data_IF_630441687584
#
_entry.id   IF_630441687584
#
_cell.length_a   1.000
_cell.length_b   1.000
_cell.length_c   1.000
_cell.angle_alpha   90.00
_cell.angle_beta   90.00
_cell.angle_gamma   90.00
#
_symmetry.space_group_name_H-M   'P 1'
#
loop_
_entity.id
_entity.type
_entity.pdbx_description
1 polymer ?
#
# COMPACT_ATOMS: atom_id res chain seq x y z
N UNK A 1 19.24 -12.83 -28.12
CA UNK A 1 18.18 -13.44 -27.14
C UNK A 1 18.30 -12.39 -26.36
N UNK A 2 17.51 -11.57 -25.79
CA UNK A 2 17.35 -10.42 -25.18
C UNK A 2 16.74 -11.20 -23.82
N UNK A 3 17.59 -11.38 -22.74
CA UNK A 3 17.29 -11.79 -21.19
C UNK A 3 15.75 -10.65 -20.94
N UNK A 4 14.65 -11.27 -20.77
CA UNK A 4 13.61 -10.49 -20.12
C UNK A 4 13.81 -9.96 -18.54
N UNK A 5 14.15 -8.85 -18.46
CA UNK A 5 13.88 -8.14 -17.37
C UNK A 5 13.09 -9.04 -16.61
N UNK A 6 13.85 -9.03 -14.83
CA UNK A 6 13.20 -10.24 -13.71
C UNK A 6 12.37 -9.27 -12.97
N UNK A 7 11.45 -9.54 -12.93
CA UNK A 7 9.93 -9.09 -12.19
C UNK A 7 10.84 -8.23 -10.88
N UNK A 8 10.44 -7.10 -10.41
CA UNK A 8 10.92 -6.65 -9.17
C UNK A 8 9.43 -6.27 -7.97
N UNK A 9 8.65 -5.76 -9.08
CA UNK A 9 7.11 -5.72 -8.38
C UNK A 9 6.06 -6.30 -9.08
N UNK A 10 4.58 -6.32 -8.08
CA UNK A 10 3.48 -6.77 -8.71
C UNK A 10 2.31 -5.64 -8.17
N UNK A 11 1.72 -5.44 -9.18
CA UNK A 11 0.45 -4.73 -8.31
C UNK A 11 -0.09 -5.61 -7.50
N UNK A 12 -0.64 -4.76 -6.16
CA UNK A 12 -1.48 -5.21 -4.97
C UNK A 12 -2.87 -6.36 -5.14
N UNK A 13 -3.82 -5.35 -6.24
CA UNK A 13 -4.68 -6.30 -6.04
C UNK A 13 -4.86 -7.18 -7.55
N UNK A 14 -4.00 -6.46 -8.53
CA UNK A 14 -4.36 -7.33 -10.09
C UNK A 14 -3.26 -8.29 -10.20
N UNK A 15 -2.06 -8.31 -9.29
CA UNK A 15 -0.78 -9.20 -9.82
C UNK A 15 -0.32 -8.40 -10.89
N UNK A 16 0.81 -9.08 -11.48
CA UNK A 16 1.25 -8.91 -13.17
C UNK A 16 3.08 -9.08 -12.59
N UNK A 17 3.62 -8.53 -13.31
CA UNK A 17 5.32 -8.72 -13.40
C UNK A 17 5.48 -7.34 -13.97
N UNK A 18 5.85 -6.13 -13.14
CA UNK A 18 6.65 -4.83 -13.20
C UNK A 18 7.96 -4.99 -12.65
N UNK A 19 9.11 -4.37 -13.42
CA UNK A 19 10.25 -3.93 -13.09
C UNK A 19 10.35 -2.51 -12.77
N UNK A 20 10.64 -1.78 -11.55
CA UNK A 20 11.25 -0.43 -11.76
C UNK A 20 12.28 -0.46 -12.28
N UNK A 21 12.40 0.32 -13.32
CA UNK A 21 13.49 0.90 -14.01
C UNK A 21 14.39 1.93 -13.48
N UNK A 22 13.59 3.13 -13.02
CA UNK A 22 14.52 4.58 -12.87
C UNK A 22 13.49 5.40 -11.98
N UNK A 23 14.18 5.89 -10.96
CA UNK A 23 13.07 7.30 -10.24
C UNK A 23 13.98 8.26 -10.75
N UNK A 24 12.81 9.52 -10.87
CA UNK A 24 13.49 10.67 -11.17
C UNK A 24 12.64 12.17 -10.22
N UNK A 25 13.03 12.74 -10.22
CA UNK A 25 12.36 14.38 -9.89
C UNK A 25 11.68 14.80 -10.74
N UNK A 26 10.40 15.28 -11.07
CA UNK A 26 9.37 15.88 -11.90
C UNK A 26 9.85 16.96 -11.99
N UNK A 27 9.49 17.38 -13.36
CA UNK A 27 9.47 19.00 -13.93
C UNK A 27 7.95 19.71 -14.08
N UNK A 28 8.20 21.17 -14.21
CA UNK A 28 7.51 21.91 -14.53
C UNK A 28 5.67 21.34 -14.06
N UNK A 29 5.09 20.94 -14.18
CA UNK A 29 3.71 21.13 -13.41
C UNK A 29 4.21 19.65 -12.45
N UNK A 30 4.90 18.94 -12.71
CA UNK A 30 5.47 17.72 -11.84
C UNK A 30 6.53 18.21 -10.74
N UNK A 31 6.60 19.42 -10.69
CA UNK A 31 7.70 19.65 -9.93
C UNK A 31 7.18 19.43 -8.16
N UNK A 32 8.38 18.65 -7.57
CA UNK A 32 7.92 18.45 -6.28
C UNK A 32 7.66 17.47 -6.02
N UNK A 33 6.97 16.56 -6.76
CA UNK A 33 6.77 15.11 -7.08
C UNK A 33 8.02 14.22 -7.59
N UNK A 34 8.47 13.05 -7.04
CA UNK A 34 9.27 12.01 -7.36
C UNK A 34 8.15 10.80 -8.37
N UNK A 35 8.83 10.89 -9.13
CA UNK A 35 8.39 9.98 -10.54
C UNK A 35 8.76 8.10 -10.66
N UNK A 36 8.29 7.00 -10.77
CA UNK A 36 8.69 6.23 -10.69
C UNK A 36 8.31 5.38 -12.01
N UNK A 37 9.73 5.12 -13.12
CA UNK A 37 9.19 4.53 -14.45
C UNK A 37 8.89 3.37 -14.26
N UNK A 38 8.84 1.95 -14.93
CA UNK A 38 8.39 0.68 -14.61
C UNK A 38 8.30 0.47 -15.98
N UNK A 39 8.09 -1.07 -16.02
CA UNK A 39 7.90 -1.81 -17.52
C UNK A 39 6.83 -2.47 -16.72
N UNK A 40 5.86 -2.46 -17.24
CA UNK A 40 5.07 -3.94 -17.54
C UNK A 40 5.39 -4.87 -18.62
N UNK A 41 6.02 -5.96 -17.65
CA UNK A 41 6.66 -6.71 -18.76
C UNK A 41 6.27 -8.02 -19.87
N UNK A 42 4.68 -8.13 -19.02
CA UNK A 42 3.97 -8.90 -19.91
C UNK A 42 3.54 -7.87 -21.72
N UNK A 43 3.31 -6.98 -21.24
CA UNK A 43 3.03 -5.99 -22.53
C UNK A 43 4.41 -5.23 -22.95
N UNK A 44 5.37 -5.40 -22.45
CA UNK A 44 6.65 -4.78 -22.97
C UNK A 44 5.81 -2.88 -23.31
N UNK A 45 5.72 -2.85 -22.26
CA UNK A 45 4.92 -1.52 -22.13
C UNK A 45 5.75 -0.43 -21.23
N UNK A 46 6.79 0.61 -21.00
CA UNK A 46 7.01 1.12 -20.46
C UNK A 46 6.33 2.54 -19.93
N UNK A 47 5.81 2.78 -18.36
CA UNK A 47 5.00 4.03 -18.14
C UNK A 47 5.55 4.20 -17.16
N UNK A 48 5.10 5.90 -16.77
CA UNK A 48 5.58 6.74 -15.47
C UNK A 48 4.81 6.74 -14.75
N UNK A 49 4.61 6.62 -13.14
CA UNK A 49 3.64 6.89 -12.64
C UNK A 49 4.22 8.06 -11.10
N UNK A 50 3.50 8.10 -9.99
CA UNK A 50 4.10 9.25 -9.06
C UNK A 50 4.45 8.14 -7.71
N UNK A 51 5.35 8.61 -7.14
CA UNK A 51 6.12 7.46 -6.12
C UNK A 51 4.80 7.56 -5.28
N UNK A 52 4.18 8.40 -5.32
CA UNK A 52 3.10 7.96 -3.84
C UNK A 52 2.12 7.19 -4.52
N UNK A 53 1.50 7.06 -5.95
CA UNK A 53 0.70 6.15 -6.57
C UNK A 53 1.60 4.44 -6.96
N UNK A 54 2.92 4.43 -7.09
CA UNK A 54 4.13 3.22 -7.26
C UNK A 54 3.49 2.91 -5.87
N UNK A 55 3.86 3.41 -4.51
CA UNK A 55 3.84 2.19 -3.20
C UNK A 55 2.81 1.95 -2.86
N UNK A 56 1.45 2.89 -3.79
CA UNK A 56 -0.08 2.34 -2.86
C UNK A 56 -0.38 1.55 -3.71
N UNK A 57 0.18 1.46 -4.60
CA UNK A 57 -0.80 0.12 -5.94
C UNK A 57 0.10 -1.31 -6.01
N UNK A 58 1.73 -0.77 -5.88
CA UNK A 58 2.37 -1.36 -6.05
C UNK A 58 2.97 -2.27 -5.12
N UNK A 59 3.69 -3.46 -4.75
CA UNK A 59 4.92 -3.76 -3.60
C UNK A 59 6.03 -4.41 -4.27
N UNK A 60 6.84 -4.63 -3.62
CA UNK A 60 8.17 -5.71 -3.87
C UNK A 60 8.00 -6.97 -3.91
N UNK A 61 8.43 -8.21 -4.86
CA UNK A 61 7.67 -9.27 -4.90
C UNK A 61 9.06 -9.97 -3.83
N UNK A 62 8.50 -10.53 -2.55
CA UNK A 62 9.22 -11.43 -2.06
C UNK A 62 9.98 -12.52 -2.13
N UNK A 63 10.83 -13.09 -1.59
CA UNK A 63 11.99 -14.03 -2.18
C UNK A 63 11.15 -15.48 -2.69
N UNK A 64 9.78 -15.83 -1.24
CA UNK A 64 8.88 -16.57 -1.26
C UNK A 64 7.74 -16.32 -1.81
N UNK A 65 7.18 -14.93 -2.79
CA UNK A 65 5.80 -15.13 -3.14
C UNK A 65 6.17 -16.20 -4.54
N UNK A 66 4.93 -16.67 -4.47
CA UNK A 66 4.68 -17.59 -5.35
C UNK A 66 5.06 -16.41 -6.74
N UNK A 67 5.97 -17.37 -7.89
CA UNK A 67 5.99 -16.58 -8.84
C UNK A 67 5.06 -17.06 -10.28
N UNK A 68 3.94 -17.25 -9.38
CA UNK A 68 2.96 -17.19 -11.03
C UNK A 68 1.82 -16.44 -10.80
N UNK A 69 1.55 -16.78 -9.35
CA UNK A 69 0.09 -15.26 -8.44
C UNK A 69 0.74 -14.04 -8.09
N UNK A 70 2.38 -14.15 -8.19
CA UNK A 70 3.26 -13.02 -7.58
C UNK A 70 2.51 -12.77 -6.03
N UNK A 71 2.30 -13.77 -5.42
CA UNK A 71 1.98 -13.63 -4.21
C UNK A 71 0.47 -12.86 -3.43
N UNK A 72 -0.32 -12.87 -5.15
CA UNK A 72 -1.85 -12.79 -5.19
C UNK A 72 -2.96 -13.73 -4.66
N UNK A 73 -2.09 -15.03 -3.87
CA UNK A 73 -2.58 -16.18 -4.15
C UNK A 73 -4.48 -16.55 -5.17
N UNK A 74 -4.19 -15.95 -6.29
CA UNK A 74 -4.85 -16.02 -7.17
C UNK A 74 -4.68 -15.91 -8.31
N UNK A 75 -5.70 -16.96 -9.65
CA UNK A 75 -5.19 -17.03 -10.62
C UNK A 75 -5.16 -15.72 -11.62
N UNK A 76 -4.49 -15.22 -11.94
CA UNK A 76 -4.39 -13.78 -12.52
C UNK A 76 -4.13 -13.96 -13.60
N UNK A 77 -3.31 -14.72 -14.49
CA UNK A 77 -3.01 -15.23 -15.69
C UNK A 77 -4.17 -15.79 -16.15
N UNK A 78 -5.05 -16.80 -15.97
CA UNK A 78 -5.99 -17.11 -16.79
C UNK A 78 -7.12 -16.38 -16.74
N UNK A 79 -7.27 -14.90 -16.22
CA UNK A 79 -8.30 -14.17 -15.56
C UNK A 79 -9.37 -14.28 -14.82
N UNK A 80 -9.12 -15.98 -13.78
CA UNK A 80 -9.90 -16.22 -12.80
C UNK A 80 -9.68 -15.43 -11.67
N UNK A 81 -9.57 -14.45 -11.69
CA UNK A 81 -9.51 -13.49 -9.80
C UNK A 81 -9.94 -14.33 -8.70
N UNK A 82 -11.39 -15.47 -8.68
CA UNK A 82 -12.27 -16.23 -7.76
C UNK A 82 -11.41 -17.40 -7.72
N UNK A 83 -10.28 -17.86 -8.55
CA UNK A 83 -9.84 -19.22 -8.59
C UNK A 83 -8.10 -19.08 -7.66
N UNK A 84 -8.17 -20.07 -6.46
CA UNK A 84 -6.83 -19.97 -6.40
C UNK A 84 -5.68 -20.47 -7.16
N UNK A 85 -4.72 -19.55 -7.17
CA UNK A 85 -3.22 -20.24 -7.42
C UNK A 85 -3.03 -21.79 -7.35
N UNK A 86 -3.28 -22.54 -8.36
CA UNK A 86 -3.09 -23.72 -8.67
C UNK A 86 -1.53 -24.14 -8.22
N UNK A 87 -0.37 -23.14 -8.03
CA UNK A 87 0.61 -23.57 -7.87
C UNK A 87 1.57 -23.44 -6.80
N UNK A 88 0.60 -22.12 -5.58
CA UNK A 88 0.62 -22.31 -4.20
C UNK A 88 -0.44 -22.63 -3.54
N UNK A 89 -1.35 -23.31 -4.21
CA UNK A 89 -2.45 -23.66 -3.77
C UNK A 89 -3.59 -22.97 -3.14
N UNK A 90 -3.43 -21.44 -3.38
CA UNK A 90 -3.91 -20.40 -2.99
C UNK A 90 -3.01 -19.91 -1.50
N UNK A 91 -2.51 -20.07 -0.83
CA UNK A 91 -1.71 -19.15 -0.34
C UNK A 91 -0.78 -18.15 -0.72
N UNK A 92 -0.28 -17.75 -1.78
CA UNK A 92 0.33 -16.83 -2.73
C UNK A 92 1.89 -16.86 -1.96
N UNK A 93 2.20 -17.88 -1.39
CA UNK A 93 3.62 -18.16 -0.54
C UNK A 93 3.95 -19.43 -1.08
N UNK A 94 5.21 -19.14 -1.44
CA UNK A 94 6.14 -20.61 -1.71
C UNK A 94 6.83 -20.90 -0.27
N UNK A 95 7.08 -22.20 -0.40
CA UNK A 95 8.66 -22.76 0.69
C UNK A 95 9.71 -21.87 0.88
N UNK A 96 10.16 -21.80 2.06
CA UNK A 96 11.45 -20.81 2.33
C UNK A 96 13.04 -21.14 0.45
N UNK A 97 13.16 -21.29 -0.01
CA UNK A 97 13.64 -22.09 -1.24
C UNK A 97 13.58 -21.65 -1.92
N UNK A 98 12.06 -20.84 -1.92
CA UNK A 98 11.64 -20.61 -3.62
C UNK A 98 10.58 -21.69 -4.41
N UNK A 99 10.65 -22.77 -3.99
CA UNK A 99 10.12 -23.87 -4.15
C UNK A 99 8.26 -24.21 -4.20
N UNK A 100 7.95 -24.56 -4.84
CA UNK A 100 6.31 -25.14 -4.69
C UNK A 100 6.32 -26.35 -3.75
N UNK A 101 5.21 -26.05 -2.57
CA UNK A 101 5.23 -27.64 -2.00
C UNK A 101 4.83 -28.33 -2.74
N UNK A 102 4.94 -29.80 -2.79
CA UNK A 102 4.88 -30.83 -3.49
C UNK A 102 4.01 -31.83 -2.71
N UNK A 103 3.30 -31.83 -1.26
CA UNK A 103 2.85 -32.46 -1.07
C UNK A 103 1.86 -31.50 -0.01
N UNK A 104 1.05 -32.16 0.91
CA UNK A 104 -0.15 -31.44 1.93
C UNK A 104 0.70 -31.08 2.99
N UNK A 105 1.60 -31.83 3.58
CA UNK A 105 2.94 -31.39 5.04
C UNK A 105 3.54 -30.27 4.31
N UNK A 106 3.91 -29.99 3.43
CA UNK A 106 4.73 -29.34 2.77
C UNK A 106 4.11 -27.91 3.29
N UNK A 107 2.63 -28.12 2.37
CA UNK A 107 1.80 -27.10 1.77
C UNK A 107 1.34 -26.36 3.85
N UNK A 108 1.08 -27.54 4.44
CA UNK A 108 0.89 -26.91 5.88
C UNK A 108 2.12 -26.40 6.45
N UNK A 109 3.15 -26.40 6.63
CA UNK A 109 4.89 -26.03 6.70
C UNK A 109 4.40 -24.77 6.29
N UNK A 110 4.42 -24.03 4.71
CA UNK A 110 4.02 -23.22 4.90
C UNK A 110 3.00 -22.20 5.10
N UNK A 111 2.00 -23.05 5.50
CA UNK A 111 0.71 -21.98 5.86
C UNK A 111 0.70 -21.57 7.49
N UNK A 112 1.32 -22.45 7.79
CA UNK A 112 2.10 -22.56 9.54
C UNK A 112 3.48 -21.47 9.96
N UNK A 113 4.11 -20.94 8.54
CA UNK A 113 5.18 -19.82 8.75
C UNK A 113 4.27 -18.92 8.48
N UNK A 114 3.46 -18.39 7.17
CA UNK A 114 2.74 -17.35 6.89
C UNK A 114 1.85 -16.94 8.51
N UNK A 115 1.44 -17.76 9.00
CA UNK A 115 0.39 -17.66 10.01
C UNK A 115 1.29 -17.01 11.45
N UNK A 116 2.29 -17.76 11.73
CA UNK A 116 3.61 -16.93 12.84
C UNK A 116 4.04 -15.88 12.11
N UNK A 117 4.52 -15.50 10.91
CA UNK A 117 5.08 -14.42 10.40
C UNK A 117 3.91 -13.31 10.99
N UNK A 118 2.75 -13.33 10.33
CA UNK A 118 1.37 -12.43 10.77
C UNK A 118 1.70 -11.85 12.03
N UNK A 119 1.36 -13.15 12.73
CA UNK A 119 1.67 -13.26 14.54
C UNK A 119 2.42 -12.66 15.03
N UNK A 120 3.52 -12.22 14.55
CA UNK A 120 4.70 -11.64 14.70
C UNK A 120 4.63 -10.04 14.32
N UNK A 121 4.13 -9.81 13.07
CA UNK A 121 4.14 -8.35 12.55
C UNK A 121 2.58 -7.71 13.31
N UNK A 122 2.01 -8.12 13.58
CA UNK A 122 0.33 -7.95 14.46
C UNK A 122 1.09 -7.65 15.81
N UNK A 123 1.92 -8.60 16.38
CA UNK A 123 1.91 -8.18 18.32
C UNK A 123 3.52 -6.62 17.89
N UNK A 124 3.98 -6.83 16.81
CA UNK A 124 4.78 -5.51 16.87
C UNK A 124 3.81 -4.43 16.24
N UNK A 125 2.71 -4.28 15.76
CA UNK A 125 2.63 -3.20 15.24
C UNK A 125 1.48 -2.65 17.16
N UNK A 126 0.99 -3.57 17.70
CA UNK A 126 0.64 -3.45 18.99
C UNK A 126 1.45 -2.91 19.69
N UNK A 127 2.58 -3.38 20.11
CA UNK A 127 3.68 -2.69 20.72
C UNK A 127 3.95 -1.50 20.56
N UNK A 128 3.67 -1.39 19.00
CA UNK A 128 3.99 0.38 18.85
C UNK A 128 2.94 1.12 19.13
N UNK A 129 1.52 0.87 19.08
CA UNK A 129 0.58 1.66 19.10
C UNK A 129 0.62 1.68 20.95
N UNK A 130 0.63 0.27 21.46
CA UNK A 130 0.53 0.74 22.83
C UNK A 130 1.86 1.79 23.76
N UNK A 131 2.60 2.21 23.14
CA UNK A 131 3.91 2.56 23.08
C UNK A 131 3.47 4.05 23.80
N UNK A 132 3.45 4.65 24.79
CA UNK A 132 2.66 5.97 25.33
C UNK A 132 3.26 7.02 24.66
N UNK A 133 4.38 7.03 24.71
CA UNK A 133 5.03 8.33 23.34
C UNK A 133 4.06 8.73 21.78
N UNK A 134 3.77 7.43 21.46
CA UNK A 134 3.08 6.62 20.09
C UNK A 134 1.89 7.29 20.64
N UNK A 135 1.15 7.50 21.61
CA UNK A 135 -0.03 7.78 21.98
C UNK A 135 -0.48 9.56 22.65
N UNK A 136 1.01 9.56 22.95
CA UNK A 136 0.78 11.02 23.27
C UNK A 136 0.98 11.99 22.14
N UNK A 137 1.53 11.44 21.14
CA UNK A 137 2.00 12.39 20.09
C UNK A 137 0.85 12.35 19.04
N UNK A 138 -0.35 11.21 19.04
CA UNK A 138 -1.81 10.98 18.28
C UNK A 138 -2.83 11.62 19.03
N UNK A 139 -2.23 12.00 20.29
CA UNK A 139 -3.20 12.79 20.97
C UNK A 139 -3.01 14.28 20.85
N UNK A 140 -1.47 14.35 20.43
CA UNK A 140 -1.45 16.08 20.25
C UNK A 140 -1.69 16.37 18.95
N UNK A 141 -1.86 15.16 17.87
CA UNK A 141 -1.87 15.41 16.85
C UNK A 141 -3.98 15.82 16.84
N UNK A 142 -4.77 15.19 17.07
CA UNK A 142 -5.77 15.28 17.11
C UNK A 142 -6.47 16.40 17.92
N UNK A 143 -5.59 16.98 19.11
CA UNK A 143 -5.67 18.36 19.92
C UNK A 143 -5.27 19.75 18.79
N UNK A 144 -4.47 19.52 17.82
CA UNK A 144 -3.79 20.39 16.74
C UNK A 144 -5.24 20.28 15.99
N UNK A 145 -5.56 19.23 15.31
CA UNK A 145 -6.63 19.09 14.30
C UNK A 145 -8.23 19.82 14.91
N UNK A 146 -8.26 19.57 16.04
CA UNK A 146 -9.57 20.21 16.90
C UNK A 146 -9.18 21.66 16.95
N UNK A 147 -8.23 22.37 17.08
CA UNK A 147 -7.89 23.34 17.38
C UNK A 147 -7.81 24.60 16.04
N UNK A 148 -7.01 23.66 15.02
CA UNK A 148 -7.18 24.57 13.82
C UNK A 148 -8.67 24.21 12.82
N UNK A 149 -9.71 23.21 13.44
CA UNK A 149 -10.67 23.06 12.59
C UNK A 149 -11.82 24.51 13.79
N UNK A 150 -11.79 24.61 15.11
CA UNK A 150 -12.44 25.80 15.49
C UNK A 150 -11.38 27.39 15.21
N UNK A 151 -10.43 26.91 14.69
CA UNK A 151 -9.94 28.12 14.34
C UNK A 151 -10.73 29.07 12.89
N UNK A 152 -10.54 27.53 11.77
CA UNK A 152 -11.15 28.22 10.85
C UNK A 152 -12.19 28.13 10.57
N UNK A 153 -13.42 27.72 11.67
CA UNK A 153 -14.82 28.21 12.03
C UNK A 153 -14.72 29.68 12.54
N UNK A 154 -14.12 29.99 13.07
CA UNK A 154 -14.07 31.65 13.82
C UNK A 154 -13.97 32.16 12.52
N UNK A 155 -13.10 31.77 11.86
CA UNK A 155 -12.11 32.86 11.00
C UNK A 155 -13.46 32.92 9.78
N UNK A 156 -14.05 31.83 9.69
CA UNK A 156 -15.49 31.49 8.41
C UNK A 156 -16.33 32.55 8.94
N UNK A 157 -16.80 32.64 10.28
CA UNK A 157 -17.87 33.11 10.99
C UNK A 157 -17.68 34.41 10.82
N UNK A 158 -16.38 35.02 11.32
CA UNK A 158 -15.85 36.78 11.12
C UNK A 158 -15.44 37.13 9.77
N UNK A 159 -14.82 36.22 8.77
CA UNK A 159 -15.18 36.41 7.43
C UNK A 159 -16.32 36.49 6.90
N UNK A 160 -17.04 35.52 7.22
CA UNK A 160 -18.55 35.53 6.40
C UNK A 160 -19.54 36.28 6.83
N UNK A 161 -20.42 36.74 6.12
CA UNK A 161 -21.58 37.37 6.08
C UNK A 161 -22.77 36.66 6.93
N UNK A 162 -21.91 35.96 7.76
CA UNK A 162 -23.44 34.45 8.64
C UNK A 162 -24.15 35.23 9.78
N UNK A 163 -25.08 34.41 9.98
CA UNK A 163 -25.84 35.03 11.04
C UNK A 163 -25.40 34.48 12.42
N UNK A 164 -25.47 34.60 13.41
CA UNK A 164 -25.32 34.10 14.54
C UNK A 164 -26.35 32.73 14.71
N UNK A 165 -26.57 31.58 15.92
CA UNK A 165 -27.69 31.23 15.86
C UNK A 165 -28.76 32.40 17.16
N UNK A 166 -29.67 32.57 15.76
CA UNK A 166 -30.77 33.67 16.41
C UNK A 166 -30.90 34.80 15.26
N UNK A 167 -30.41 34.90 14.11
CA UNK A 167 -30.40 35.59 12.90
C UNK A 167 -29.84 36.87 13.20
N UNK A 168 -29.10 37.27 14.29
CA UNK A 168 -28.49 38.56 14.57
C UNK A 168 -27.33 38.94 14.81
N UNK A 169 -26.52 39.78 14.07
CA UNK A 169 -24.86 40.09 14.31
C UNK A 169 -25.51 40.67 15.71
N UNK A 170 -24.04 39.96 16.71
CA UNK A 170 -23.99 40.70 18.16
C UNK A 170 -22.28 41.53 17.58
N UNK A 171 -22.63 42.85 16.97
CA UNK A 171 -21.59 43.71 16.89
C UNK A 171 -21.84 44.19 17.97
N UNK A 172 -20.85 44.36 19.38
CA UNK A 172 -20.50 45.06 19.97
C UNK A 172 -20.46 46.55 20.17
N UNK A 173 -21.13 47.81 20.09
CA UNK A 173 -20.69 48.68 21.03
C UNK A 173 -19.87 48.91 22.27
#
# INVERSE_FOLDING_TARGET
MTQQPKPTHTHRESGGKFVELQQHYGTGPLEGHRLIIYEDIEKGIQSATTQQDWLANWRAIAPDDCMVCMGTGTDHIKGNKDRPCGHCYGLGKLRADGEAATDMWELATVATDIIHSQRAHIAQLSAIVENPAVQALLDQQRQQVITDSVGRQYQEWSDGHGHGPGGQRYTGD
#
